data_IF_514232831586
#
_entry.id   IF_514232831586
#
_cell.length_a   1.000
_cell.length_b   1.000
_cell.length_c   1.000
_cell.angle_alpha   90.00
_cell.angle_beta   90.00
_cell.angle_gamma   90.00
#
_symmetry.space_group_name_H-M   'P 1'
#
loop_
_entity.id
_entity.type
_entity.pdbx_description
1 polymer ?
#
# COMPACT_ATOMS: atom_id res chain seq x y z
N UNK A 1 9.76 -17.84 7.47
CA UNK A 1 10.01 -19.55 7.75
C UNK A 1 8.94 -20.05 8.40
N UNK A 2 8.00 -20.72 7.86
CA UNK A 2 7.49 -21.75 9.37
C UNK A 2 7.60 -22.73 9.36
N UNK A 3 8.28 -23.19 10.36
CA UNK A 3 8.46 -24.60 10.34
C UNK A 3 7.87 -25.33 11.12
N UNK A 4 7.86 -26.91 10.50
CA UNK A 4 6.70 -27.66 10.80
C UNK A 4 6.98 -29.11 10.82
N UNK A 5 7.22 -29.48 12.29
CA UNK A 5 7.76 -29.99 12.78
C UNK A 5 6.90 -31.75 12.80
N UNK A 6 7.83 -32.70 12.68
CA UNK A 6 6.89 -33.66 11.73
C UNK A 6 5.54 -34.37 12.76
N UNK A 7 5.83 -34.15 13.81
CA UNK A 7 4.93 -34.89 15.00
C UNK A 7 3.71 -34.09 15.41
N UNK A 8 3.82 -32.61 15.09
CA UNK A 8 2.72 -31.51 14.79
C UNK A 8 2.17 -31.80 13.80
N UNK A 9 2.93 -32.45 12.18
CA UNK A 9 2.16 -32.57 11.38
C UNK A 9 0.85 -33.41 11.38
N UNK A 10 1.77 -34.69 11.63
CA UNK A 10 1.27 -36.22 11.51
C UNK A 10 0.27 -35.94 12.64
N UNK A 11 -0.11 -35.58 14.13
CA UNK A 11 -1.00 -35.19 14.95
C UNK A 11 -2.61 -34.96 14.97
N UNK A 12 -3.02 -35.74 14.13
CA UNK A 12 -5.17 -35.43 14.09
C UNK A 12 -5.52 -34.50 14.56
N UNK A 13 -6.09 -33.64 14.05
CA UNK A 13 -6.84 -32.93 14.55
C UNK A 13 -8.51 -32.35 14.02
N UNK A 14 -9.73 -32.09 15.01
CA UNK A 14 -10.58 -31.85 14.38
C UNK A 14 -10.45 -30.34 14.06
N UNK A 15 -10.76 -30.03 12.26
CA UNK A 15 -11.19 -29.08 11.85
C UNK A 15 -12.00 -28.59 10.82
N UNK A 16 -12.77 -27.88 11.71
CA UNK A 16 -14.27 -27.56 10.41
C UNK A 16 -13.95 -26.24 9.42
N UNK A 17 -13.68 -26.78 8.02
CA UNK A 17 -13.36 -25.64 7.23
C UNK A 17 -14.30 -24.34 6.98
N UNK A 18 -16.07 -24.75 7.63
CA UNK A 18 -17.09 -23.98 7.24
C UNK A 18 -16.31 -22.86 8.26
N UNK A 19 -15.73 -23.09 9.81
CA UNK A 19 -15.83 -22.08 10.25
C UNK A 19 -14.44 -20.86 10.42
N UNK A 20 -13.75 -21.46 9.08
CA UNK A 20 -12.86 -20.40 8.81
C UNK A 20 -13.25 -19.80 8.09
N UNK A 21 -12.43 -18.53 9.00
CA UNK A 21 -12.98 -16.72 8.46
C UNK A 21 -11.25 -16.34 8.24
N UNK A 22 -10.78 -15.38 7.54
CA UNK A 22 -9.71 -14.91 7.15
C UNK A 22 -9.89 -14.16 7.98
N UNK A 23 -8.52 -13.51 8.62
CA UNK A 23 -8.48 -12.40 9.60
C UNK A 23 -8.84 -10.91 8.75
N UNK A 24 -9.13 -9.76 9.73
CA UNK A 24 -9.55 -8.53 8.74
C UNK A 24 -8.11 -7.92 8.50
N UNK A 25 -7.96 -7.53 7.10
CA UNK A 25 -6.33 -6.60 7.14
C UNK A 25 -6.89 -5.10 7.70
N UNK A 26 -5.94 -4.75 8.48
CA UNK A 26 -5.62 -3.42 8.77
C UNK A 26 -4.80 -2.56 7.65
N UNK A 27 -5.63 -1.33 7.32
CA UNK A 27 -4.37 -0.35 6.65
C UNK A 27 -4.86 0.77 7.35
N UNK A 28 -3.95 1.50 7.47
CA UNK A 28 -3.60 2.84 8.52
C UNK A 28 -4.13 3.75 7.17
N UNK A 29 -5.04 4.86 7.38
CA UNK A 29 -5.58 5.82 6.81
C UNK A 29 -4.86 6.97 6.87
N UNK A 30 -4.80 8.77 6.18
CA UNK A 30 -4.56 9.55 6.60
C UNK A 30 -5.58 10.41 6.57
N UNK A 31 -6.32 11.42 7.46
CA UNK A 31 -7.28 11.77 7.99
C UNK A 31 -6.95 13.06 7.04
N UNK A 32 -8.37 13.88 6.47
CA UNK A 32 -8.35 14.85 5.57
C UNK A 32 -7.46 15.87 6.14
N UNK A 33 -7.59 16.11 6.91
CA UNK A 33 -6.40 17.07 7.57
C UNK A 33 -5.27 17.07 7.37
N UNK A 34 -4.90 15.87 7.20
CA UNK A 34 -3.17 15.56 6.66
C UNK A 34 -3.24 15.57 5.34
N UNK A 35 -3.92 15.21 4.94
CA UNK A 35 -3.89 15.45 2.86
C UNK A 35 -4.32 16.91 2.47
N UNK A 36 -4.89 17.85 3.45
CA UNK A 36 -4.89 19.17 2.75
C UNK A 36 -3.75 20.05 3.47
N UNK A 37 -2.74 19.72 4.45
CA UNK A 37 -1.92 20.05 4.77
C UNK A 37 -0.63 19.50 3.80
N UNK A 38 -0.36 18.61 3.27
CA UNK A 38 0.24 17.96 2.07
C UNK A 38 -0.11 18.88 0.86
N UNK A 39 -1.37 19.03 0.29
CA UNK A 39 -1.57 19.81 -0.54
C UNK A 39 -1.03 21.04 -0.38
N UNK A 40 -1.53 22.11 0.43
CA UNK A 40 -1.02 23.32 1.13
C UNK A 40 0.52 23.65 0.45
N UNK A 41 1.48 22.33 1.21
CA UNK A 41 2.63 22.61 1.18
C UNK A 41 3.31 22.13 -0.42
N UNK A 42 2.37 21.53 -1.37
CA UNK A 42 2.66 20.88 -2.36
C UNK A 42 2.80 22.50 -3.88
N UNK A 43 1.37 22.72 -3.34
CA UNK A 43 0.78 23.99 -3.81
C UNK A 43 1.64 25.56 -3.79
N UNK A 44 2.91 25.60 -2.57
CA UNK A 44 3.66 26.44 -2.39
C UNK A 44 4.75 26.44 -2.81
N UNK A 45 4.79 25.23 -3.47
CA UNK A 45 6.30 24.18 -4.19
C UNK A 45 6.48 25.03 -5.77
N UNK A 46 7.75 25.92 -5.49
CA UNK A 46 7.94 26.46 -7.31
C UNK A 46 8.35 25.52 -8.09
N UNK A 47 8.45 23.64 -7.62
CA UNK A 47 9.24 23.12 -8.17
C UNK A 47 9.27 21.89 -8.01
N UNK A 48 8.12 21.06 -7.68
CA UNK A 48 7.67 19.95 -6.86
C UNK A 48 7.86 19.34 -7.75
N UNK A 49 8.78 17.83 -7.11
CA UNK A 49 8.36 16.55 -7.59
C UNK A 49 7.91 15.00 -6.51
N UNK A 50 7.00 14.12 -7.14
CA UNK A 50 6.36 13.22 -6.66
C UNK A 50 7.64 11.84 -6.56
N UNK A 51 7.66 11.65 -5.65
CA UNK A 51 8.59 10.35 -5.81
C UNK A 51 7.63 8.84 -5.25
N UNK A 52 7.65 8.44 -6.17
CA UNK A 52 6.67 7.44 -5.84
C UNK A 52 7.63 5.36 -5.76
N UNK A 53 7.68 5.51 -4.86
CA UNK A 53 7.73 4.00 -3.97
C UNK A 53 7.01 2.63 -4.46
N UNK A 54 7.35 1.43 -4.48
CA UNK A 54 6.40 0.41 -4.45
C UNK A 54 5.46 0.19 -3.39
N UNK A 55 5.47 1.50 -2.37
CA UNK A 55 4.22 1.21 -1.85
C UNK A 55 2.96 1.62 -3.10
N UNK A 56 2.97 2.50 -3.91
CA UNK A 56 2.15 2.35 -4.76
C UNK A 56 1.85 1.44 -5.58
N UNK A 57 2.62 0.06 -5.97
CA UNK A 57 2.15 -1.05 -6.52
C UNK A 57 1.70 -2.12 -5.31
N UNK A 58 1.95 -2.33 -4.14
CA UNK A 58 1.69 -3.00 -3.33
C UNK A 58 -0.01 -2.52 -2.87
N UNK A 59 -0.16 -1.11 -2.99
CA UNK A 59 -1.67 -0.67 -2.20
C UNK A 59 -2.65 -0.73 -4.14
N UNK A 60 -1.91 -1.15 -4.78
CA UNK A 60 -2.58 -1.02 -5.99
C UNK A 60 -3.12 0.21 -6.14
N UNK A 61 -2.52 1.29 -6.49
CA UNK A 61 -2.99 2.98 -6.66
C UNK A 61 -2.21 3.26 -8.15
N UNK A 62 -1.78 2.79 -8.98
CA UNK A 62 -0.80 3.44 -10.03
C UNK A 62 -1.96 4.08 -10.80
N UNK A 63 -3.06 3.75 -10.84
CA UNK A 63 -4.06 4.45 -11.78
C UNK A 63 -4.65 5.97 -11.06
N UNK A 64 -4.79 5.83 -9.59
CA UNK A 64 -4.51 6.89 -8.37
C UNK A 64 -3.79 7.88 -8.90
N UNK A 65 -2.49 7.54 -9.36
CA UNK A 65 -0.87 8.78 -8.84
C UNK A 65 -0.94 8.95 -10.18
N UNK A 66 -1.13 8.48 -11.34
CA UNK A 66 -1.33 8.93 -12.59
C UNK A 66 -2.53 10.41 -12.82
N UNK A 67 -3.79 9.59 -12.29
CA UNK A 67 -4.82 11.04 -12.18
C UNK A 67 -4.13 11.95 -10.93
N UNK A 68 -3.08 11.84 -10.31
CA UNK A 68 -3.24 12.74 -9.04
C UNK A 68 -1.91 13.79 -10.32
N UNK A 69 -1.01 12.49 -10.75
CA UNK A 69 0.26 13.43 -11.44
C UNK A 69 -0.40 14.54 -12.37
N UNK A 70 -1.32 14.07 -13.16
CA UNK A 70 -1.77 15.01 -14.43
C UNK A 70 -2.64 16.35 -14.07
N UNK A 71 -3.56 15.84 -12.89
CA UNK A 71 -4.77 16.78 -12.08
C UNK A 71 -2.98 17.82 -12.02
N UNK A 72 -2.37 17.63 -10.99
CA UNK A 72 -1.07 18.75 -10.76
C UNK A 72 -0.23 19.17 -11.43
N UNK A 73 -0.02 17.94 -12.53
CA UNK A 73 1.14 18.90 -13.28
C UNK A 73 2.63 18.84 -12.73
N UNK A 74 2.66 17.26 -11.80
CA UNK A 74 4.11 17.07 -11.12
C UNK A 74 4.61 16.05 -11.47
N UNK A 75 6.01 16.39 -11.90
CA UNK A 75 6.93 15.48 -12.40
C UNK A 75 6.90 14.64 -11.58
N UNK A 76 6.99 13.11 -12.02
CA UNK A 76 6.92 12.00 -11.17
C UNK A 76 8.30 11.13 -11.45
N UNK A 77 8.44 10.93 -10.20
CA UNK A 77 10.32 9.84 -10.31
C UNK A 77 10.04 8.62 -9.72
N UNK A 78 10.07 7.31 -10.06
CA UNK A 78 9.69 6.13 -9.48
C UNK A 78 11.42 5.79 -8.95
N UNK A 79 10.91 4.69 -7.67
CA UNK A 79 12.22 4.43 -7.48
C UNK A 79 12.31 3.01 -7.97
N UNK A 80 13.60 1.96 -7.91
CA UNK A 80 13.11 0.84 -8.31
C UNK A 80 11.94 0.06 -8.36
N UNK A 81 11.79 -0.15 -7.09
CA UNK A 81 10.86 -0.92 -6.90
C UNK A 81 9.19 -0.54 -6.96
N UNK A 82 8.84 1.40 -7.69
CA UNK A 82 8.09 1.60 -7.95
C UNK A 82 8.09 1.78 -9.44
N UNK A 83 9.24 1.25 -10.30
CA UNK A 83 9.01 1.29 -11.60
C UNK A 83 8.30 0.41 -12.45
N UNK A 84 7.25 0.66 -12.65
CA UNK A 84 5.95 0.11 -13.46
C UNK A 84 4.83 0.98 -14.05
#
# INVERSE_FOLDING_TARGET
LIDLPIDVQLTEIEFDPELYEPLPVHKPAASRKQIERALRMLNASERPVLVAGGGIINADASELLVEFAELTGVPVVPTLMGWG
#
